data_IF_296569911001
#
_entry.id   IF_296569911001
#
_cell.length_a   1.000
_cell.length_b   1.000
_cell.length_c   1.000
_cell.angle_alpha   90.00
_cell.angle_beta   90.00
_cell.angle_gamma   90.00
#
_symmetry.space_group_name_H-M   'P 1'
#
loop_
_entity.id
_entity.type
_entity.pdbx_description
1 polymer ?
#
# COMPACT_ATOMS: atom_id res chain seq x y z
N UNK A 1 -23.45 -31.71 37.41
CA UNK A 1 -23.15 -30.30 37.69
C UNK A 1 -21.64 -30.40 36.84
N UNK A 2 -21.80 -30.37 35.67
CA UNK A 2 -21.20 -30.67 34.46
C UNK A 2 -20.34 -29.08 34.19
N UNK A 3 -18.96 -29.10 34.36
CA UNK A 3 -18.26 -28.19 33.33
C UNK A 3 -17.83 -28.14 32.13
N UNK A 4 -18.34 -28.05 31.10
CA UNK A 4 -18.22 -27.59 30.00
C UNK A 4 -16.77 -26.71 29.66
N UNK A 5 -15.77 -27.37 29.40
CA UNK A 5 -14.50 -26.93 28.76
C UNK A 5 -14.70 -26.51 27.63
N UNK A 6 -14.74 -25.79 27.17
CA UNK A 6 -14.25 -24.90 25.26
C UNK A 6 -12.98 -24.88 24.85
N UNK A 7 -12.72 -25.75 24.19
CA UNK A 7 -10.95 -26.15 23.22
C UNK A 7 -11.78 -25.30 22.19
N UNK A 8 -10.95 -24.32 22.13
CA UNK A 8 -10.74 -23.21 21.02
C UNK A 8 -9.50 -23.80 20.18
N UNK A 9 -10.03 -25.26 19.27
CA UNK A 9 -9.15 -25.62 18.35
C UNK A 9 -8.44 -24.67 17.08
N UNK A 10 -7.19 -24.37 17.17
CA UNK A 10 -6.43 -23.52 16.40
C UNK A 10 -6.61 -24.13 15.02
N UNK A 11 -7.04 -24.04 13.72
CA UNK A 11 -7.19 -24.43 12.60
C UNK A 11 -6.38 -23.54 11.93
N UNK A 12 -4.77 -24.34 12.05
CA UNK A 12 -3.94 -24.01 11.09
C UNK A 12 -4.24 -24.66 9.98
N UNK A 13 -4.59 -23.29 8.42
CA UNK A 13 -4.58 -23.22 7.00
C UNK A 13 -3.04 -23.73 6.92
N UNK A 14 -2.99 -24.95 6.32
CA UNK A 14 -2.01 -25.29 5.78
C UNK A 14 -1.61 -24.71 4.49
N UNK A 15 -0.53 -23.72 4.41
CA UNK A 15 -0.52 -22.53 2.87
C UNK A 15 0.89 -23.82 2.26
N UNK A 16 -0.65 -24.01 1.06
CA UNK A 16 -0.18 -25.19 0.31
C UNK A 16 1.06 -24.57 -0.78
N UNK A 17 2.41 -24.77 -0.01
CA UNK A 17 3.54 -24.21 -1.18
C UNK A 17 4.27 -25.93 -2.56
N UNK A 18 2.70 -26.01 -2.89
CA UNK A 18 2.86 -27.35 -3.88
C UNK A 18 3.06 -26.62 -5.39
N UNK A 19 3.92 -25.98 -5.53
CA UNK A 19 4.94 -25.82 -7.08
C UNK A 19 5.85 -26.94 -6.98
N UNK A 20 5.47 -27.88 -7.56
CA UNK A 20 6.16 -28.92 -8.50
C UNK A 20 6.68 -28.52 -9.62
N UNK A 21 7.85 -28.28 -10.09
CA UNK A 21 8.73 -27.38 -11.25
C UNK A 21 9.56 -29.36 -11.45
N UNK A 22 9.23 -29.48 -12.49
CA UNK A 22 9.74 -30.60 -13.63
C UNK A 22 11.73 -30.84 -13.49
N UNK A 23 12.16 -31.61 -13.19
CA UNK A 23 13.59 -32.25 -13.35
C UNK A 23 13.97 -31.53 -14.41
N UNK A 24 15.11 -30.25 -13.77
CA UNK A 24 16.14 -30.23 -15.16
C UNK A 24 17.57 -29.46 -14.65
N UNK A 25 18.79 -30.21 -14.13
CA UNK A 25 19.63 -29.71 -13.44
C UNK A 25 20.13 -28.56 -14.70
N UNK A 26 20.70 -27.61 -14.26
CA UNK A 26 21.22 -26.34 -14.29
C UNK A 26 20.82 -24.51 -14.05
N UNK A 27 20.01 -24.86 -13.07
CA UNK A 27 19.46 -23.59 -12.68
C UNK A 27 19.99 -23.17 -10.96
N UNK A 28 21.07 -24.06 -10.36
CA UNK A 28 21.18 -23.85 -9.46
C UNK A 28 21.84 -22.36 -8.64
N UNK A 29 22.19 -21.81 -9.91
CA UNK A 29 23.21 -20.35 -9.95
C UNK A 29 21.99 -19.22 -10.24
N UNK A 30 21.08 -19.00 -10.42
CA UNK A 30 19.81 -17.87 -10.91
C UNK A 30 19.16 -18.07 -9.63
N UNK A 31 18.42 -18.71 -8.70
CA UNK A 31 17.24 -18.67 -7.77
C UNK A 31 17.74 -18.18 -6.58
N UNK A 32 19.09 -18.24 -6.29
CA UNK A 32 19.46 -17.88 -5.01
C UNK A 32 19.19 -15.91 -4.49
N UNK A 33 19.57 -15.63 -6.29
CA UNK A 33 19.42 -14.33 -6.12
C UNK A 33 18.53 -13.64 -6.17
N UNK A 34 17.54 -14.48 -6.77
CA UNK A 34 15.56 -14.21 -7.02
C UNK A 34 15.27 -14.42 -5.68
N UNK A 35 15.42 -15.65 -4.75
CA UNK A 35 14.55 -15.39 -3.28
C UNK A 35 15.25 -13.71 -2.43
N UNK A 36 16.22 -13.85 -3.00
CA UNK A 36 17.07 -12.12 -1.96
C UNK A 36 16.34 -11.03 -2.74
N UNK A 37 16.36 -11.20 -3.57
CA UNK A 37 15.33 -10.02 -4.28
C UNK A 37 13.85 -9.94 -3.75
N UNK A 38 13.00 -10.71 -3.51
CA UNK A 38 11.85 -11.52 -3.57
C UNK A 38 11.92 -11.32 -1.75
N UNK A 39 13.10 -11.21 -0.53
CA UNK A 39 13.20 -10.61 0.74
C UNK A 39 12.69 -9.25 0.36
N UNK A 40 13.41 -8.16 -0.58
CA UNK A 40 13.99 -7.06 0.05
C UNK A 40 11.93 -6.31 -1.24
N UNK A 41 11.42 -7.25 -2.08
CA UNK A 41 9.95 -6.91 -2.05
C UNK A 41 8.97 -6.67 -0.63
N UNK A 42 9.02 -7.66 -0.02
CA UNK A 42 8.30 -8.16 1.27
C UNK A 42 8.85 -7.01 2.25
N UNK A 43 9.74 -6.61 2.08
CA UNK A 43 10.07 -5.64 2.97
C UNK A 43 9.52 -4.13 3.12
N UNK A 44 9.06 -4.06 1.58
CA UNK A 44 9.04 -2.68 1.13
C UNK A 44 7.78 -2.59 1.20
N UNK A 45 6.53 -3.59 0.88
CA UNK A 45 5.11 -3.79 1.46
C UNK A 45 5.04 -3.45 2.53
N UNK A 46 5.87 -3.82 3.55
CA UNK A 46 5.45 -3.77 5.33
C UNK A 46 5.73 -2.79 5.55
N UNK A 47 6.79 -2.04 5.14
CA UNK A 47 7.35 -0.26 5.35
C UNK A 47 6.43 0.61 4.80
N UNK A 48 5.93 0.24 3.64
CA UNK A 48 4.39 1.26 3.00
C UNK A 48 3.35 0.95 4.10
N UNK A 49 3.16 -0.69 4.46
CA UNK A 49 1.88 -1.03 5.37
C UNK A 49 1.97 -0.30 6.64
N UNK A 50 2.99 -0.17 7.43
CA UNK A 50 3.21 0.46 8.60
C UNK A 50 3.63 1.81 8.62
N UNK A 51 4.00 2.66 7.52
CA UNK A 51 4.19 4.15 7.49
C UNK A 51 3.04 4.91 7.64
N UNK A 52 2.22 4.00 6.28
CA UNK A 52 0.37 4.36 6.22
C UNK A 52 -0.34 4.64 7.50
N UNK A 53 -0.11 3.06 8.37
CA UNK A 53 -0.61 2.87 9.43
C UNK A 53 -0.59 3.82 10.85
N UNK A 54 0.96 4.53 10.78
CA UNK A 54 1.48 5.34 11.19
C UNK A 54 0.38 6.91 11.01
N UNK A 55 1.04 7.25 10.21
CA UNK A 55 0.14 8.36 9.54
C UNK A 55 -1.26 8.36 9.79
N UNK A 56 -2.15 7.58 9.43
CA UNK A 56 -3.13 7.82 9.69
C UNK A 56 -3.61 7.02 11.02
N UNK A 57 -3.03 7.14 11.86
CA UNK A 57 -3.53 7.18 13.30
C UNK A 57 -3.35 8.15 13.79
N UNK A 58 -1.81 8.68 13.58
CA UNK A 58 -1.57 10.28 13.65
C UNK A 58 -2.62 11.18 13.87
N UNK A 59 -3.20 11.44 12.57
CA UNK A 59 -4.15 12.04 11.77
C UNK A 59 -5.54 11.85 12.35
N UNK A 60 -5.99 10.90 12.38
CA UNK A 60 -7.05 10.36 13.84
C UNK A 60 -7.30 10.91 15.01
N UNK A 61 -5.88 10.80 15.93
CA UNK A 61 -5.61 11.51 16.48
C UNK A 61 -5.35 12.66 16.56
N UNK A 62 -5.16 13.71 15.71
CA UNK A 62 -5.01 15.04 15.24
C UNK A 62 -6.09 15.79 15.42
N UNK A 63 -6.92 14.96 14.35
CA UNK A 63 -8.70 15.56 13.98
C UNK A 63 -9.68 15.56 15.54
N UNK A 64 -9.12 14.51 15.59
CA UNK A 64 -10.34 13.82 17.30
C UNK A 64 -10.36 14.52 18.59
N UNK A 65 -9.02 15.32 18.43
CA UNK A 65 -8.28 15.93 19.57
C UNK A 65 -9.08 17.46 19.74
N UNK A 66 -9.78 18.08 18.20
CA UNK A 66 -10.21 19.83 18.26
C UNK A 66 -11.52 19.74 19.22
N UNK A 67 -12.54 18.25 19.13
CA UNK A 67 -13.86 18.07 20.08
C UNK A 67 -13.86 18.22 21.28
N UNK A 68 -12.64 17.64 22.20
CA UNK A 68 -13.18 17.84 23.69
C UNK A 68 -11.76 18.22 24.53
N UNK A 69 -12.43 19.06 25.48
CA UNK A 69 -10.80 19.81 26.29
C UNK A 69 -9.59 18.68 26.49
N UNK A 70 -9.39 17.92 25.89
CA UNK A 70 -7.68 17.33 26.31
C UNK A 70 -6.58 19.03 25.77
N UNK A 71 -6.60 19.88 26.69
CA UNK A 71 -5.87 21.12 26.69
C UNK A 71 -4.59 20.01 27.09
N UNK A 72 -4.26 19.38 27.88
CA UNK A 72 -3.00 19.00 28.31
C UNK A 72 -2.17 18.58 26.51
N UNK A 73 -3.61 17.88 25.85
CA UNK A 73 -2.15 17.14 24.54
C UNK A 73 -1.84 18.37 23.74
N UNK A 74 -2.56 19.50 23.56
CA UNK A 74 -1.60 20.55 23.18
C UNK A 74 -0.12 21.02 23.31
N UNK A 75 -0.36 20.98 24.11
CA UNK A 75 1.24 20.55 25.29
C UNK A 75 2.03 19.72 24.47
N UNK A 76 1.67 19.00 23.92
CA UNK A 76 2.61 17.80 23.17
C UNK A 76 2.37 17.61 21.88
N UNK A 77 1.14 18.67 21.11
CA UNK A 77 1.06 18.77 20.11
C UNK A 77 2.09 18.84 19.14
N UNK A 78 2.92 20.38 19.62
CA UNK A 78 4.25 20.79 18.63
C UNK A 78 5.18 19.79 19.05
N UNK A 79 5.68 18.74 20.12
CA UNK A 79 6.30 17.68 19.67
C UNK A 79 6.05 16.65 18.43
N UNK A 80 4.89 16.51 18.82
CA UNK A 80 4.54 14.91 17.78
C UNK A 80 4.58 15.86 16.19
N UNK A 81 4.07 17.25 16.51
CA UNK A 81 3.96 17.18 14.88
C UNK A 81 5.66 17.38 14.32
N UNK A 82 6.61 17.92 15.04
CA UNK A 82 7.68 17.97 14.67
C UNK A 82 8.49 16.23 14.56
N UNK A 83 7.98 15.49 15.44
CA UNK A 83 8.49 14.04 15.10
C UNK A 83 7.61 13.92 14.00
N UNK A 84 6.87 13.98 13.31
CA UNK A 84 6.02 13.91 12.22
C UNK A 84 7.15 14.40 11.01
N UNK A 85 7.54 15.77 11.62
CA UNK A 85 8.29 16.48 10.66
C UNK A 85 9.97 15.49 10.04
N UNK A 86 10.41 15.53 10.83
CA UNK A 86 11.51 14.55 11.16
C UNK A 86 11.34 12.83 10.17
N UNK A 87 10.00 12.17 10.49
CA UNK A 87 10.10 11.44 9.83
C UNK A 87 9.73 11.46 8.78
N UNK A 88 8.68 12.60 8.51
CA UNK A 88 8.44 13.28 6.69
C UNK A 88 9.97 13.62 6.06
N UNK A 89 10.76 14.17 6.20
CA UNK A 89 12.23 14.31 6.13
C UNK A 89 13.36 13.11 5.61
N UNK A 90 12.42 12.16 6.78
CA UNK A 90 13.44 11.25 6.63
C UNK A 90 13.26 10.00 5.63
N UNK A 91 11.86 10.07 5.30
CA UNK A 91 11.40 9.63 4.27
C UNK A 91 11.61 9.86 2.99
N UNK A 92 11.68 11.42 2.74
CA UNK A 92 11.55 12.01 1.75
C UNK A 92 13.48 11.80 1.38
N UNK A 93 14.05 11.45 2.54
CA UNK A 93 15.73 11.41 2.00
C UNK A 93 15.45 10.42 1.64
N UNK A 94 15.29 8.84 1.88
CA UNK A 94 14.90 7.68 1.58
C UNK A 94 14.62 7.61 0.66
N UNK A 95 13.25 8.57 -0.35
CA UNK A 95 12.69 8.75 -1.45
C UNK A 95 13.88 9.10 -2.43
N UNK A 96 14.75 10.50 -2.06
CA UNK A 96 15.41 10.99 -2.81
C UNK A 96 16.81 9.72 -3.86
N UNK A 97 17.39 9.03 -2.28
CA UNK A 97 18.64 7.72 -2.35
C UNK A 97 18.45 6.86 -3.25
N UNK A 98 16.91 6.16 -2.34
CA UNK A 98 16.65 4.52 -2.88
C UNK A 98 15.36 4.77 -3.84
N UNK A 99 14.84 5.75 -4.13
CA UNK A 99 12.91 5.50 -4.80
C UNK A 99 12.37 4.60 -4.54
N UNK A 100 12.25 4.35 -3.63
CA UNK A 100 11.53 2.64 -3.35
C UNK A 100 10.14 3.19 -2.23
N UNK A 101 9.78 4.68 -2.60
CA UNK A 101 8.61 4.92 -2.13
C UNK A 101 7.42 5.94 -3.35
N UNK A 102 6.62 5.80 -2.93
CA UNK A 102 5.40 6.24 -4.41
C UNK A 102 5.71 7.61 -3.93
N UNK A 103 5.45 8.48 -5.00
CA UNK A 103 5.45 10.09 -5.29
C UNK A 103 4.04 10.64 -4.91
N UNK A 104 2.98 9.45 -4.68
CA UNK A 104 1.68 9.91 -4.93
C UNK A 104 1.66 9.86 -3.46
N UNK A 105 2.46 8.87 -2.19
CA UNK A 105 2.32 8.85 -1.18
C UNK A 105 2.89 9.92 -0.69
N UNK A 106 3.95 10.29 -0.33
CA UNK A 106 4.81 11.42 -0.09
C UNK A 106 4.21 12.81 0.05
N UNK A 107 3.33 12.74 -1.51
CA UNK A 107 2.50 13.82 -1.54
C UNK A 107 1.88 13.82 -0.65
N UNK A 108 0.72 13.17 -0.34
CA UNK A 108 -0.03 13.21 0.55
C UNK A 108 0.27 13.23 1.77
N UNK A 109 1.02 12.19 2.57
CA UNK A 109 1.27 12.31 3.59
C UNK A 109 2.16 13.93 3.92
N UNK A 110 2.96 14.59 3.05
CA UNK A 110 3.31 15.45 3.28
C UNK A 110 1.94 17.14 3.69
N UNK A 111 0.43 16.40 2.29
CA UNK A 111 -0.04 17.49 2.36
C UNK A 111 -0.60 17.53 3.68
N UNK A 112 -0.78 15.95 4.58
CA UNK A 112 -1.92 15.79 5.46
C UNK A 112 -1.07 16.37 6.65
N UNK A 113 0.53 16.63 7.10
CA UNK A 113 1.05 17.40 8.35
C UNK A 113 1.11 18.83 7.94
N UNK A 114 1.05 19.26 6.91
CA UNK A 114 0.31 20.46 6.58
C UNK A 114 -0.36 21.06 6.73
N UNK A 115 -1.74 20.41 6.59
CA UNK A 115 -3.27 20.44 7.17
C UNK A 115 -2.94 20.22 8.83
N UNK A 116 -2.34 19.34 9.20
CA UNK A 116 -2.50 19.46 10.62
C UNK A 116 -1.80 19.99 11.40
N UNK A 117 -1.39 20.90 11.01
CA UNK A 117 -0.23 22.04 11.56
C UNK A 117 -0.96 22.26 13.19
N UNK A 118 -0.86 22.24 14.64
CA UNK A 118 -0.98 22.76 15.57
C UNK A 118 -1.01 23.72 16.33
N UNK A 119 -0.90 25.14 15.02
CA UNK A 119 -0.01 26.14 15.37
C UNK A 119 -1.45 27.26 16.07
N UNK A 120 -1.87 27.48 17.43
CA UNK A 120 -2.54 28.29 18.34
C UNK A 120 -1.74 30.16 17.59
N UNK A 121 -1.05 30.06 17.92
CA UNK A 121 -0.33 31.49 17.78
C UNK A 121 -0.32 32.25 16.13
N UNK A 122 -0.48 31.49 15.23
CA UNK A 122 -0.95 31.46 13.84
C UNK A 122 -2.44 31.45 13.83
N UNK A 123 -3.75 31.65 14.25
CA UNK A 123 -5.25 31.19 14.40
C UNK A 123 -5.60 31.92 13.27
N UNK A 124 -5.26 32.97 12.71
CA UNK A 124 -5.65 33.54 11.36
C UNK A 124 -5.04 32.81 9.96
N UNK A 125 -4.17 31.87 10.15
CA UNK A 125 -2.81 31.67 8.92
C UNK A 125 -3.59 30.20 8.64
N UNK A 126 -4.45 29.57 9.62
CA UNK A 126 -5.11 28.02 9.79
C UNK A 126 -5.42 27.75 8.58
N UNK A 127 -6.69 28.83 8.00
CA UNK A 127 -7.24 28.30 7.10
C UNK A 127 -6.17 28.50 5.20
N UNK A 128 -5.32 29.09 5.73
CA UNK A 128 -4.48 28.84 4.48
C UNK A 128 -3.78 27.46 4.27
N UNK A 129 -2.86 27.52 5.91
CA UNK A 129 -2.16 26.36 5.95
C UNK A 129 -3.23 24.75 5.57
N UNK A 130 -4.82 25.07 5.70
CA UNK A 130 -5.61 23.92 5.49
C UNK A 130 -5.86 24.17 4.11
N UNK A 131 -5.89 24.77 3.24
CA UNK A 131 -6.64 24.97 1.90
C UNK A 131 -5.43 24.48 1.13
N UNK A 132 -4.03 25.00 1.23
CA UNK A 132 -2.86 24.49 0.76
C UNK A 132 -2.68 22.84 1.15
N UNK A 133 -2.95 22.62 2.25
CA UNK A 133 -2.40 21.27 2.77
C UNK A 133 -3.61 20.21 2.11
N UNK A 134 -5.24 20.20 2.54
CA UNK A 134 -5.81 19.65 1.28
C UNK A 134 -6.02 20.05 -0.27
N UNK A 135 -5.52 20.83 -0.64
CA UNK A 135 -5.07 21.02 -1.85
C UNK A 135 -4.24 20.22 -1.89
N UNK A 136 -3.08 20.22 -1.38
CA UNK A 136 -2.12 19.07 -2.00
C UNK A 136 -2.26 17.41 -1.87
N UNK A 137 -3.36 17.02 -0.72
CA UNK A 137 -3.66 16.09 -0.42
C UNK A 137 -4.62 15.88 -1.27
N UNK A 138 -5.56 16.39 -2.34
CA UNK A 138 -6.82 16.26 -3.06
C UNK A 138 -6.34 16.29 -4.32
N UNK A 139 -5.11 16.61 -4.47
CA UNK A 139 -4.32 16.63 -5.99
C UNK A 139 -3.74 14.99 -5.74
N UNK A 140 -2.78 15.09 -5.15
CA UNK A 140 -2.58 13.33 -4.77
C UNK A 140 -3.15 12.08 -4.70
N UNK A 141 -4.86 12.21 -4.07
CA UNK A 141 -6.03 11.45 -4.31
C UNK A 141 -6.15 11.34 -6.13
N UNK A 142 -6.62 12.37 -6.57
CA UNK A 142 -6.97 12.44 -7.62
C UNK A 142 -6.52 11.72 -8.49
N UNK A 143 -4.73 11.73 -8.66
CA UNK A 143 -3.69 11.13 -9.32
C UNK A 143 -4.01 9.68 -9.11
N UNK A 144 -3.98 9.36 -7.91
CA UNK A 144 -3.62 7.80 -7.74
C UNK A 144 -4.92 7.51 -8.18
N UNK A 145 -6.11 7.87 -8.34
CA UNK A 145 -7.64 7.36 -8.65
C UNK A 145 -7.26 7.29 -10.63
N UNK A 146 -7.03 8.71 -10.78
CA UNK A 146 -6.51 8.42 -12.35
C UNK A 146 -5.67 7.23 -12.67
N UNK A 147 -4.16 6.64 -11.96
CA UNK A 147 -3.45 5.76 -12.19
C UNK A 147 -4.36 4.65 -12.55
N UNK A 148 -5.46 4.56 -11.63
CA UNK A 148 -6.16 2.99 -11.18
C UNK A 148 -7.31 2.75 -11.98
N UNK A 149 -7.82 3.74 -13.09
CA UNK A 149 -8.04 3.77 -13.99
C UNK A 149 -7.54 3.30 -15.15
N UNK A 150 -6.67 3.69 -15.45
CA UNK A 150 -5.87 3.77 -16.88
C UNK A 150 -5.45 2.08 -16.37
N UNK A 151 -4.59 1.35 -15.38
CA UNK A 151 -4.35 -0.19 -14.95
C UNK A 151 -5.50 -1.00 -15.38
N UNK A 152 -6.57 -0.65 -14.98
CA UNK A 152 -7.28 -1.45 -14.91
C UNK A 152 -8.08 -1.87 -16.37
N UNK A 153 -7.86 -0.52 -17.11
CA UNK A 153 -8.11 -0.16 -19.07
C UNK A 153 -7.24 -1.30 -19.41
N UNK A 154 -6.07 -1.35 -18.92
CA UNK A 154 -5.02 -2.48 -19.66
C UNK A 154 -5.10 -3.64 -19.25
N UNK A 155 -5.53 -4.39 -17.69
CA UNK A 155 -6.10 -5.43 -17.46
C UNK A 155 -7.54 -6.20 -18.46
N UNK A 156 -8.44 -5.55 -18.58
CA UNK A 156 -9.05 -5.92 -19.30
C UNK A 156 -9.21 -6.38 -20.67
N UNK A 157 -8.31 -5.51 -21.50
CA UNK A 157 -7.57 -5.31 -22.62
C UNK A 157 -7.03 -6.43 -22.99
N UNK A 158 -6.41 -6.74 -21.72
CA UNK A 158 -5.27 -8.59 -22.01
C UNK A 158 -6.14 -9.61 -21.29
N UNK A 159 -7.09 -9.66 -20.54
CA UNK A 159 -8.10 -10.73 -20.81
C UNK A 159 -8.87 -10.93 -21.99
N UNK A 160 -9.31 -9.87 -22.62
CA UNK A 160 -10.24 -9.63 -23.82
C UNK A 160 -9.15 -10.71 -24.58
N UNK A 161 -7.94 -10.27 -24.99
CA UNK A 161 -6.64 -10.96 -25.86
C UNK A 161 -6.86 -12.56 -25.90
N UNK A 162 -6.69 -13.09 -24.59
CA UNK A 162 -5.91 -14.43 -23.73
C UNK A 162 -7.10 -15.00 -24.06
N UNK A 163 -8.62 -14.92 -24.18
CA UNK A 163 -9.96 -15.33 -24.45
C UNK A 163 -9.98 -15.65 -25.45
N UNK A 164 -9.67 -14.49 -26.69
CA UNK A 164 -9.84 -14.73 -27.64
C UNK A 164 -8.78 -15.97 -28.63
N UNK A 165 -7.31 -16.06 -28.27
CA UNK A 165 -6.85 -16.62 -28.79
C UNK A 165 -6.54 -18.30 -28.13
N UNK A 166 -7.64 -18.78 -26.78
CA UNK A 166 -7.84 -19.67 -26.49
C UNK A 166 -9.41 -20.41 -27.38
N UNK A 167 -9.87 -19.41 -27.63
CA UNK A 167 -10.84 -19.74 -28.46
C UNK A 167 -10.35 -20.57 -29.54
N UNK A 168 -9.85 -19.56 -30.70
CA UNK A 168 -8.81 -19.96 -32.22
C UNK A 168 -8.28 -21.53 -32.08
N UNK A 169 -7.26 -21.75 -30.51
CA UNK A 169 -6.89 -22.87 -29.97
C UNK A 169 -7.88 -23.96 -29.49
N UNK A 170 -9.02 -23.96 -29.52
CA UNK A 170 -10.01 -24.79 -29.72
C UNK A 170 -10.59 -25.21 -30.63
N UNK A 171 -11.20 -24.45 -31.70
CA UNK A 171 -11.20 -24.56 -33.12
C UNK A 171 -10.53 -25.57 -33.85
N UNK A 172 -9.13 -24.71 -33.70
CA UNK A 172 -8.11 -26.16 -34.63
C UNK A 172 -7.48 -27.28 -33.82
N UNK A 173 -8.00 -27.42 -32.85
CA UNK A 173 -8.21 -29.34 -32.01
C UNK A 173 -9.28 -29.84 -31.85
N UNK A 174 -10.53 -29.46 -32.42
CA UNK A 174 -11.51 -29.91 -32.79
C UNK A 174 -11.67 -29.94 -34.29
N UNK A 175 -10.95 -29.44 -35.20
CA UNK A 175 -10.58 -29.74 -36.62
C UNK A 175 -9.73 -31.04 -36.71
N UNK A 176 -8.80 -31.10 -35.68
CA UNK A 176 -8.21 -32.39 -35.67
C UNK A 176 -8.77 -33.57 -35.65
N UNK A 177 -9.38 -33.61 -34.27
CA UNK A 177 -9.77 -35.12 -34.06
C UNK A 177 -11.27 -35.30 -34.84
N UNK A 178 -11.77 -34.71 -35.92
CA UNK A 178 -12.52 -35.34 -37.00
C UNK A 178 -11.97 -35.95 -38.16
N UNK A 179 -10.89 -35.71 -38.26
CA UNK A 179 -9.98 -36.42 -39.14
C UNK A 179 -9.32 -37.63 -38.87
N UNK A 180 -9.44 -38.12 -37.64
CA UNK A 180 -9.03 -39.31 -37.14
C UNK A 180 -10.05 -40.30 -36.94
N UNK A 181 -11.03 -40.22 -37.36
CA UNK A 181 -12.18 -41.33 -37.40
C UNK A 181 -12.45 -41.19 -38.63
#
# INVERSE_FOLDING_TARGET
>A
MDKGTVQVEANQVPIQSGLSLPTGESIAGGASTASGALSFLGGWQVCHNICLGLIALLALIGVSVEGMPLEFLQAYAVPLWSIALVLLGFTGYMYAKHKCVSKNLLAGNTGLIIAATPFKEIEPFQIVFWIIGFGILGVAIINHFAEKKENKKQGNKTEEKINKKQEDEMEVKECCRTQTQ
#
